data_IF_231595097941
#
_entry.id   IF_231595097941
#
_cell.length_a   1.000
_cell.length_b   1.000
_cell.length_c   1.000
_cell.angle_alpha   90.00
_cell.angle_beta   90.00
_cell.angle_gamma   90.00
#
_symmetry.space_group_name_H-M   'P 1'
#
loop_
_entity.id
_entity.type
_entity.pdbx_description
1 polymer ?
#
# COMPACT_ATOMS: atom_id res chain seq x y z
N UNK A 1 -19.05 -10.05 -0.77
CA UNK A 1 -17.98 -9.91 -1.53
C UNK A 1 -17.40 -11.53 -2.10
N UNK A 2 -17.08 -11.50 -3.01
CA UNK A 2 -16.31 -12.75 -3.71
C UNK A 2 -15.65 -13.61 -3.30
N UNK A 3 -15.79 -14.78 -2.70
CA UNK A 3 -14.83 -15.40 -1.72
C UNK A 3 -13.71 -15.89 -2.62
N UNK A 4 -12.29 -15.47 -2.43
CA UNK A 4 -11.03 -16.00 -2.93
C UNK A 4 -11.02 -17.55 -2.99
N UNK A 5 -10.85 -17.93 -4.09
CA UNK A 5 -11.13 -19.66 -4.27
C UNK A 5 -9.75 -20.42 -3.37
N UNK A 6 -10.31 -21.30 -2.84
CA UNK A 6 -9.29 -21.65 -1.74
C UNK A 6 -8.20 -22.69 -2.16
N UNK A 7 -8.11 -22.89 -3.37
CA UNK A 7 -6.98 -23.00 -4.24
C UNK A 7 -5.91 -22.15 -4.34
N UNK A 8 -5.88 -21.02 -3.72
CA UNK A 8 -5.08 -19.63 -3.99
C UNK A 8 -4.63 -19.70 -2.60
N UNK A 9 -3.18 -19.62 -2.51
CA UNK A 9 -1.95 -20.03 -1.21
C UNK A 9 -1.54 -18.44 -1.46
N UNK A 10 -1.19 -17.87 0.06
CA UNK A 10 0.09 -16.71 -0.20
C UNK A 10 0.95 -17.45 -0.95
N UNK A 11 2.29 -16.60 -1.93
CA UNK A 11 3.55 -17.13 -1.84
C UNK A 11 4.32 -17.49 -0.45
N UNK A 12 4.84 -18.35 -1.09
CA UNK A 12 6.10 -19.12 0.00
C UNK A 12 7.30 -18.55 -0.04
N UNK A 13 7.91 -18.53 1.22
CA UNK A 13 9.48 -17.72 1.47
C UNK A 13 10.20 -18.13 0.25
N UNK A 14 10.59 -19.29 -0.69
CA UNK A 14 10.94 -19.60 -1.64
C UNK A 14 10.50 -18.73 -3.01
N UNK A 15 9.39 -18.53 -3.13
CA UNK A 15 8.84 -17.77 -3.88
C UNK A 15 9.60 -16.12 -3.88
N UNK A 16 9.47 -15.59 -2.58
CA UNK A 16 9.95 -14.37 -2.25
C UNK A 16 11.05 -14.67 -2.84
N UNK A 17 12.03 -15.60 -2.33
CA UNK A 17 14.01 -15.17 -2.60
C UNK A 17 14.19 -15.58 -4.28
N UNK A 18 12.90 -16.42 -5.15
CA UNK A 18 13.54 -16.00 -6.41
C UNK A 18 12.44 -14.69 -6.85
N UNK A 19 11.53 -14.06 -6.41
CA UNK A 19 11.92 -12.94 -6.92
C UNK A 19 12.60 -11.71 -6.69
N UNK A 20 13.60 -11.46 -5.35
CA UNK A 20 14.13 -10.97 -5.02
C UNK A 20 15.55 -11.29 -5.81
N UNK A 21 16.00 -12.52 -5.85
CA UNK A 21 16.92 -12.85 -7.15
C UNK A 21 16.67 -12.41 -8.69
N UNK A 22 15.35 -12.35 -9.14
CA UNK A 22 14.84 -11.69 -10.09
C UNK A 22 15.27 -10.34 -10.33
N UNK A 23 15.30 -9.77 -9.02
CA UNK A 23 15.19 -8.13 -9.02
C UNK A 23 14.56 -7.38 -8.91
N UNK A 24 12.64 -8.21 -8.07
CA UNK A 24 11.87 -7.79 -7.83
C UNK A 24 12.06 -6.85 -6.45
N UNK A 25 11.45 -5.91 -6.26
CA UNK A 25 11.22 -5.04 -4.42
C UNK A 25 10.15 -6.40 -4.08
N UNK A 26 10.39 -6.39 -2.41
CA UNK A 26 9.41 -6.48 -1.88
C UNK A 26 9.20 -6.10 -0.74
N UNK A 27 7.81 -5.57 -0.46
CA UNK A 27 7.18 -4.56 0.31
C UNK A 27 6.20 -5.64 1.36
N UNK A 28 5.64 -4.81 2.38
CA UNK A 28 4.51 -4.79 3.75
C UNK A 28 3.45 -4.39 2.82
N UNK A 29 2.30 -5.61 3.52
CA UNK A 29 0.96 -5.34 3.15
C UNK A 29 -0.12 -5.55 4.70
N UNK A 30 0.29 -4.92 5.61
CA UNK A 30 0.24 -5.40 7.45
C UNK A 30 0.64 -6.87 7.30
N UNK A 31 -0.19 -7.25 8.57
CA UNK A 31 0.13 -8.47 9.33
C UNK A 31 -0.92 -9.41 8.88
N UNK A 32 -2.23 -8.80 8.90
CA UNK A 32 -3.52 -10.14 9.06
C UNK A 32 -4.49 -9.54 7.94
N UNK A 33 -4.01 -8.48 7.20
CA UNK A 33 -4.86 -8.23 6.08
C UNK A 33 -5.82 -6.84 6.90
N UNK A 34 -5.25 -6.59 7.90
CA UNK A 34 -6.28 -5.83 8.80
C UNK A 34 -6.69 -4.04 7.93
N UNK A 35 -8.51 -3.86 8.09
CA UNK A 35 -8.01 -2.66 7.84
C UNK A 35 -7.98 -1.39 8.95
N UNK A 36 -6.87 -0.58 8.90
CA UNK A 36 -6.41 -0.14 9.81
C UNK A 36 -7.27 1.09 10.56
N UNK A 37 -7.79 1.98 9.99
CA UNK A 37 -9.19 2.84 10.50
C UNK A 37 -9.80 1.85 11.42
N UNK A 38 -10.21 0.84 11.34
CA UNK A 38 -11.21 -0.21 12.23
C UNK A 38 -10.42 -0.21 13.64
N UNK A 39 -9.00 0.05 13.73
CA UNK A 39 -8.12 -0.05 15.12
C UNK A 39 -7.77 1.06 15.73
N UNK A 40 -8.24 0.80 17.01
CA UNK A 40 -8.35 2.60 17.62
C UNK A 40 -6.77 2.51 18.68
N UNK A 41 -6.18 0.95 18.60
CA UNK A 41 -4.99 0.77 19.66
C UNK A 41 -3.85 1.37 19.28
N UNK A 42 -2.97 2.00 19.57
CA UNK A 42 -1.36 2.07 18.91
C UNK A 42 -1.00 0.40 19.04
N UNK A 43 -0.74 0.31 19.77
CA UNK A 43 0.17 -1.06 20.04
C UNK A 43 -0.48 -2.29 18.47
N UNK A 44 -2.06 -2.40 18.56
CA UNK A 44 -2.68 -3.11 17.54
C UNK A 44 -2.11 -2.31 16.23
N UNK A 45 -2.02 -1.60 16.14
CA UNK A 45 -1.28 -0.43 14.83
C UNK A 45 -0.11 -1.19 14.28
N UNK A 46 0.72 -0.49 15.86
CA UNK A 46 2.26 -0.81 15.61
C UNK A 46 2.12 -3.04 15.28
N UNK A 47 1.47 -3.57 15.72
CA UNK A 47 1.90 -5.12 15.51
C UNK A 47 1.12 -5.51 14.27
N UNK A 48 0.53 -4.59 13.70
CA UNK A 48 0.11 -5.26 12.16
C UNK A 48 0.54 -4.06 11.01
N UNK A 49 1.76 -3.19 11.45
CA UNK A 49 2.63 -2.01 10.56
C UNK A 49 3.74 -2.73 10.42
N UNK A 50 4.41 -2.55 12.11
CA UNK A 50 5.84 -3.02 12.13
C UNK A 50 6.26 -4.53 12.46
N UNK A 51 5.17 -5.02 13.09
CA UNK A 51 5.53 -6.21 13.04
C UNK A 51 5.79 -7.28 11.62
N UNK A 52 4.87 -7.05 10.82
CA UNK A 52 5.25 -7.26 9.45
C UNK A 52 6.31 -6.90 8.28
N UNK A 53 6.58 -5.96 8.99
CA UNK A 53 8.12 -5.56 8.38
C UNK A 53 9.34 -6.02 8.64
N UNK A 54 9.48 -6.52 10.42
CA UNK A 54 10.69 -7.39 10.60
C UNK A 54 10.56 -8.76 10.38
N UNK A 55 8.83 -9.16 10.48
CA UNK A 55 8.55 -10.78 9.85
C UNK A 55 9.64 -10.80 8.11
N UNK A 56 9.41 -10.19 7.60
CA UNK A 56 9.95 -9.97 6.07
C UNK A 56 11.06 -9.49 6.28
N UNK A 57 12.00 -8.43 6.69
CA UNK A 57 13.36 -8.60 7.31
C UNK A 57 13.94 -9.58 7.63
N UNK A 58 13.07 -10.10 8.89
CA UNK A 58 14.02 -11.47 9.53
C UNK A 58 14.47 -12.63 8.69
N UNK A 59 13.21 -12.73 7.74
CA UNK A 59 13.26 -13.91 6.59
C UNK A 59 14.10 -13.57 5.29
N UNK A 60 14.00 -12.50 4.87
CA UNK A 60 14.84 -12.00 3.79
C UNK A 60 15.91 -11.64 3.70
N UNK A 61 16.40 -11.15 5.24
CA UNK A 61 17.94 -10.54 4.80
C UNK A 61 17.72 -9.04 4.61
N UNK A 62 17.11 -8.22 4.01
CA UNK A 62 17.01 -7.23 3.15
C UNK A 62 15.89 -5.94 4.30
N UNK A 63 16.06 -5.17 3.69
CA UNK A 63 15.61 -3.68 4.15
C UNK A 63 13.98 -4.15 3.54
N UNK A 64 13.24 -4.03 4.28
CA UNK A 64 11.37 -3.22 3.94
C UNK A 64 11.13 -2.23 3.55
N UNK A 65 11.66 -0.87 2.36
CA UNK A 65 10.93 -0.21 2.13
C UNK A 65 9.68 0.82 1.84
N UNK A 66 9.08 -0.05 1.53
CA UNK A 66 7.67 -0.08 0.87
C UNK A 66 6.64 -0.77 2.09
N UNK A 67 5.89 0.10 2.29
CA UNK A 67 3.84 -0.37 2.50
C UNK A 67 2.57 0.07 1.91
N UNK A 68 2.36 -0.94 1.78
CA UNK A 68 0.84 -0.47 0.77
C UNK A 68 -0.77 -1.28 1.70
N UNK A 69 -1.39 -0.28 2.28
CA UNK A 69 -2.36 -0.74 2.97
C UNK A 69 -3.50 -2.06 2.30
N UNK A 70 -3.89 -2.40 3.10
CA UNK A 70 -4.54 -3.37 2.71
C UNK A 70 -6.15 -2.52 1.76
N UNK A 71 -6.93 -1.87 2.27
CA UNK A 71 -7.64 -1.32 1.45
C UNK A 71 -7.12 0.56 1.33
N UNK A 72 -7.22 0.99 0.03
CA UNK A 72 -6.16 2.09 -0.35
C UNK A 72 -6.95 2.93 -0.29
N UNK A 73 -8.10 3.02 -0.16
CA UNK A 73 -8.79 4.66 0.22
C UNK A 73 -8.71 4.75 0.84
N UNK A 74 -9.06 6.06 1.14
CA UNK A 74 -8.88 6.89 2.38
C UNK A 74 -9.59 6.80 4.04
N UNK A 75 -10.62 6.16 3.48
CA UNK A 75 -11.54 5.31 4.70
C UNK A 75 -10.89 4.04 5.68
N UNK A 76 -9.99 3.55 4.80
CA UNK A 76 -8.86 2.77 4.94
C UNK A 76 -8.13 2.49 6.30
N UNK A 77 -7.58 4.09 6.44
CA UNK A 77 -6.10 4.26 7.50
C UNK A 77 -6.73 5.48 8.00
N UNK A 78 -5.90 5.66 9.02
CA UNK A 78 -6.29 6.59 9.98
C UNK A 78 -4.78 7.82 9.93
N UNK A 79 -4.49 8.80 10.50
CA UNK A 79 -3.62 9.40 11.17
C UNK A 79 -2.83 8.49 11.32
N UNK A 80 -2.85 8.07 12.48
CA UNK A 80 -2.03 7.40 13.45
C UNK A 80 -1.10 6.07 12.57
N UNK A 81 -2.21 5.49 11.40
CA UNK A 81 -1.36 4.32 10.87
C UNK A 81 -0.69 5.49 9.65
N UNK A 82 -0.92 6.29 9.12
CA UNK A 82 0.25 7.14 8.56
C UNK A 82 1.69 7.46 9.14
N UNK A 83 0.93 8.05 10.45
CA UNK A 83 2.30 8.33 11.13
C UNK A 83 3.40 7.07 11.46
N UNK A 84 2.64 5.81 11.88
CA UNK A 84 3.63 4.53 11.66
C UNK A 84 3.83 4.10 10.38
N UNK A 85 2.87 4.14 10.18
CA UNK A 85 3.94 3.88 8.38
C UNK A 85 4.77 4.77 7.89
N UNK A 86 5.17 6.16 8.38
CA UNK A 86 6.16 6.88 8.13
C UNK A 86 7.18 6.46 8.80
N UNK A 87 7.13 6.41 9.93
CA UNK A 87 8.17 5.45 10.98
C UNK A 87 9.14 4.78 10.21
N UNK A 88 8.20 3.63 9.42
CA UNK A 88 8.96 2.76 9.37
C UNK A 88 9.19 2.38 8.06
N UNK A 89 8.83 3.11 7.12
CA UNK A 89 8.95 3.02 5.76
C UNK A 89 9.11 3.84 4.71
N UNK A 90 9.84 4.00 3.98
CA UNK A 90 10.41 5.31 3.41
C UNK A 90 9.16 5.65 1.66
N UNK A 91 8.55 4.63 1.78
CA UNK A 91 7.49 4.28 0.41
C UNK A 91 6.39 3.56 0.80
N UNK A 92 4.88 4.93 1.08
CA UNK A 92 3.90 4.20 1.56
C UNK A 92 2.99 4.28 0.15
N UNK A 93 2.46 3.37 -0.11
CA UNK A 93 1.15 2.93 -1.21
C UNK A 93 -0.33 2.89 -0.98
N UNK A 94 -0.96 3.93 -1.32
CA UNK A 94 -1.96 3.87 -1.63
C UNK A 94 -2.91 3.01 -2.43
N UNK A 95 -4.35 3.00 -2.62
CA UNK A 95 -5.33 3.47 -4.13
C UNK A 95 -5.58 4.19 -4.36
N UNK A 96 -5.64 5.43 -3.61
CA UNK A 96 -5.69 6.86 -4.22
C UNK A 96 -5.00 7.09 -5.66
N UNK A 97 -5.43 7.72 -6.56
CA UNK A 97 -5.33 7.89 -8.13
C UNK A 97 -4.76 9.20 -8.12
N UNK A 98 -3.53 9.44 -9.05
CA UNK A 98 -3.23 10.60 -9.14
C UNK A 98 -1.43 10.45 -9.51
N UNK A 99 -1.35 11.75 -10.33
CA UNK A 99 -0.06 12.37 -10.49
C UNK A 99 1.22 12.30 -9.31
N UNK A 100 1.81 10.67 -9.83
CA UNK A 100 3.31 10.89 -8.70
C UNK A 100 4.51 12.10 -8.87
N UNK A 101 4.54 12.87 -10.02
CA UNK A 101 5.21 13.82 -10.34
C UNK A 101 5.17 14.87 -8.83
N UNK A 102 3.84 15.28 -8.42
CA UNK A 102 3.56 16.24 -7.51
C UNK A 102 3.27 15.67 -6.36
N UNK A 103 3.49 14.71 -6.12
CA UNK A 103 3.02 14.00 -4.78
C UNK A 103 4.60 13.94 -3.99
N UNK A 104 4.09 14.00 -2.09
CA UNK A 104 5.66 14.24 -1.76
C UNK A 104 6.19 12.70 -1.86
N UNK A 105 7.67 12.36 -1.69
CA UNK A 105 8.27 11.57 -1.99
C UNK A 105 7.87 10.08 -1.86
N UNK A 106 7.52 10.79 -0.50
CA UNK A 106 6.86 9.45 0.49
C UNK A 106 5.73 8.08 0.32
N UNK A 107 4.49 9.35 -0.34
CA UNK A 107 3.11 9.10 -0.63
C UNK A 107 3.12 8.63 -1.99
N UNK A 108 3.18 7.38 -2.14
CA UNK A 108 3.04 6.50 -3.66
C UNK A 108 1.23 6.99 -4.12
N UNK A 109 1.14 7.30 -4.83
CA UNK A 109 -0.33 7.18 -5.43
C UNK A 109 -0.26 6.08 -6.55
N UNK A 110 -1.51 5.13 -6.69
CA UNK A 110 -1.81 4.18 -7.60
C UNK A 110 -2.96 3.83 -8.20
N UNK A 111 -3.11 3.19 -8.77
CA UNK A 111 -4.66 2.98 -9.21
C UNK A 111 -4.40 1.52 -9.74
N UNK A 112 -5.08 0.58 -9.40
CA UNK A 112 -6.24 -0.61 -9.71
C UNK A 112 -6.64 -0.94 -11.29
N UNK A 113 -6.11 -1.87 -11.76
CA UNK A 113 -6.76 -2.41 -13.39
C UNK A 113 -7.01 -3.72 -13.45
N UNK A 114 -8.10 -4.46 -13.83
CA UNK A 114 -8.62 -5.29 -13.70
C UNK A 114 -8.36 -5.70 -15.33
N UNK A 115 -7.65 -7.60 -15.19
CA UNK A 115 -7.66 -7.83 -16.71
C UNK A 115 -8.77 -7.22 -18.44
N UNK A 116 -9.74 -7.33 -17.27
CA UNK A 116 -10.76 -7.12 -18.28
C UNK A 116 -10.95 -5.39 -18.60
N UNK A 117 -10.43 -4.56 -18.36
CA UNK A 117 -9.87 -3.41 -18.16
C UNK A 117 -9.81 -3.14 -19.75
N UNK A 118 -10.43 -1.82 -20.66
CA UNK A 118 -10.39 -1.68 -22.20
C UNK A 118 -8.67 -0.77 -22.38
N UNK A 119 -7.83 -0.76 -22.70
CA UNK A 119 -6.60 -0.11 -23.39
C UNK A 119 -7.51 1.67 -23.56
N UNK A 120 -8.60 1.77 -24.18
CA UNK A 120 -9.09 3.29 -24.24
C UNK A 120 -9.73 3.73 -22.47
N UNK A 121 -9.80 3.05 -21.84
CA UNK A 121 -10.10 3.54 -20.13
C UNK A 121 -8.60 3.50 -19.37
N UNK A 122 -8.12 2.39 -19.58
CA UNK A 122 -6.36 2.58 -18.94
C UNK A 122 -5.79 3.96 -19.52
N UNK A 123 -5.50 3.90 -20.88
CA UNK A 123 -5.20 5.17 -21.81
C UNK A 123 -5.84 6.52 -20.99
N UNK A 124 -6.90 6.36 -20.71
CA UNK A 124 -7.57 7.50 -20.23
C UNK A 124 -7.13 7.73 -18.98
N UNK A 125 -7.54 6.74 -18.03
CA UNK A 125 -7.32 6.90 -16.76
C UNK A 125 -5.36 7.41 -16.35
N UNK A 126 -4.70 6.65 -17.45
CA UNK A 126 -3.17 7.07 -17.24
C UNK A 126 -2.68 8.97 -17.67
N UNK A 127 -3.80 9.45 -18.50
CA UNK A 127 -3.79 10.45 -18.94
C UNK A 127 -4.19 11.63 -17.70
N UNK A 128 -4.70 10.96 -16.83
CA UNK A 128 -5.19 11.28 -15.39
C UNK A 128 -6.38 12.17 -15.81
N UNK A 129 -7.53 11.45 -16.77
CA UNK A 129 -8.74 11.72 -17.10
C UNK A 129 -9.82 11.51 -15.76
N UNK A 130 -9.36 11.16 -14.59
CA UNK A 130 -10.14 10.56 -13.11
C UNK A 130 -9.24 11.61 -12.08
N UNK A 131 -8.43 12.29 -12.35
CA UNK A 131 -7.64 12.56 -11.08
C UNK A 131 -8.18 13.76 -10.67
N UNK A 132 -9.27 14.36 -10.87
CA UNK A 132 -9.95 15.30 -10.31
C UNK A 132 -10.72 14.93 -9.14
N UNK A 133 -11.18 13.77 -9.11
CA UNK A 133 -12.21 12.96 -8.38
C UNK A 133 -11.37 12.65 -6.92
N UNK A 134 -10.38 12.31 -6.94
CA UNK A 134 -9.28 12.14 -5.88
C UNK A 134 -8.51 13.58 -5.36
N UNK A 135 -8.68 14.41 -6.10
CA UNK A 135 -7.59 15.99 -5.31
C UNK A 135 -8.08 16.40 -4.01
N UNK A 136 -9.22 15.65 -3.59
CA UNK A 136 -10.09 16.38 -2.28
C UNK A 136 -9.52 15.27 -1.12
N UNK A 137 -9.36 13.99 -1.38
CA UNK A 137 -8.96 12.72 -0.61
C UNK A 137 -7.17 12.69 -0.52
N UNK A 138 -6.48 13.33 -1.36
CA UNK A 138 -5.32 12.95 -1.37
C UNK A 138 -4.82 14.76 -0.81
N UNK A 139 -5.43 15.62 -0.91
CA UNK A 139 -5.16 16.88 0.12
C UNK A 139 -5.21 16.73 1.64
N UNK A 140 -6.05 15.72 1.67
CA UNK A 140 -6.77 15.31 3.27
C UNK A 140 -5.47 14.63 3.78
N UNK A 141 -4.98 13.20 2.60
CA UNK A 141 -4.39 12.03 3.33
C UNK A 141 -3.09 12.89 3.28
N UNK A 142 -2.14 14.16 2.18
CA UNK A 142 -1.45 14.29 2.35
C UNK A 142 -0.82 15.64 3.61
N UNK A 143 -1.91 15.94 4.28
CA UNK A 143 -1.99 16.99 5.14
C UNK A 143 -1.68 16.45 6.33
N UNK A 144 -1.95 15.10 6.40
CA UNK A 144 -1.73 13.80 7.83
C UNK A 144 -0.50 13.92 7.87
N UNK A 145 0.59 13.83 6.51
CA UNK A 145 2.01 13.73 6.84
C UNK A 145 2.99 14.76 6.48
N UNK A 146 2.24 15.98 6.91
CA UNK A 146 2.64 17.99 6.59
C UNK A 146 3.37 17.80 8.46
N UNK A 147 2.90 17.18 9.24
CA UNK A 147 3.65 17.11 11.09
C UNK A 147 4.62 16.26 10.88
#
# INVERSE_FOLDING_TARGET
MEQVPDFWVPMSWKDLEVLLRKGHSIGSHTKTHARLSKINSIDRLQDEILASKRKLENKLGIDIRHFAYTFGDLDSFSKDALRMAKEYYEFIHTGLRGDNKISPTWALRRESFSPSDTDHLIGAILEGGADILYKSKLRTYESWGSS
#
